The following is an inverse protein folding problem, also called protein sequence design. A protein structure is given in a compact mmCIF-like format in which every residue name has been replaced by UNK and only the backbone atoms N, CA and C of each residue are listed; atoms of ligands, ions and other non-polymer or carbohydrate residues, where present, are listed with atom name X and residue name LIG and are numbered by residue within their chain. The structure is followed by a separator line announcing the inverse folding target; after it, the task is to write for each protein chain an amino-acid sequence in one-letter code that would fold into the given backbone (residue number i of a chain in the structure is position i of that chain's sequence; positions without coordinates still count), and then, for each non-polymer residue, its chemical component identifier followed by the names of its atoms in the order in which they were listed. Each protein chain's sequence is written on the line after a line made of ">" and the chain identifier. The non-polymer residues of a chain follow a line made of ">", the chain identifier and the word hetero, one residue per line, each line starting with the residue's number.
data_IF_577849814578
#
_entry.id   IF_577849814578
#
_cell.length_a   1.000
_cell.length_b   1.000
_cell.length_c   1.000
_cell.angle_alpha   90.00
_cell.angle_beta   90.00
_cell.angle_gamma   90.00
#
_symmetry.space_group_name_H-M   'P 1'
#
loop_
_entity.id
_entity.type
_entity.pdbx_description
1 polymer ?
#
# COMPACT_ATOMS: atom_id res chain seq x y z
N UNK A 1 -12.02 23.96 5.94
CA UNK A 1 -11.01 23.36 4.41
C UNK A 1 -9.89 22.78 5.48
N UNK A 2 -10.13 21.25 5.02
CA UNK A 2 -9.67 19.84 5.80
C UNK A 2 -7.57 20.55 5.51
N UNK A 3 -7.17 20.17 6.11
CA UNK A 3 -5.02 19.87 6.34
C UNK A 3 -5.29 18.98 5.44
N UNK A 4 -5.41 18.16 4.66
CA UNK A 4 -5.69 16.77 4.03
C UNK A 4 -4.86 16.89 2.84
N UNK A 5 -5.64 18.25 2.15
CA UNK A 5 -4.89 18.26 1.28
C UNK A 5 -3.27 19.22 1.07
N UNK A 6 -3.14 19.83 2.39
CA UNK A 6 -1.54 20.56 2.37
C UNK A 6 -0.52 19.08 2.52
N UNK A 7 -0.79 18.49 3.16
CA UNK A 7 -0.12 17.12 3.17
C UNK A 7 0.12 16.27 2.07
N UNK A 8 -0.89 16.31 1.07
CA UNK A 8 -0.56 15.63 -0.20
C UNK A 8 0.05 16.36 -1.33
N UNK A 9 0.05 18.14 -0.94
CA UNK A 9 1.01 18.74 -1.70
C UNK A 9 2.71 19.04 -1.33
N UNK A 10 3.05 18.90 -0.19
CA UNK A 10 3.91 19.05 0.84
C UNK A 10 5.27 18.17 0.79
N UNK A 11 4.25 16.65 0.91
CA UNK A 11 5.80 15.41 1.05
C UNK A 11 6.00 15.29 -0.48
N UNK A 12 5.51 15.36 -1.56
CA UNK A 12 6.74 15.06 -3.07
C UNK A 12 7.42 16.27 -3.09
N UNK A 13 7.49 17.85 -2.29
CA UNK A 13 8.15 18.64 -1.94
C UNK A 13 9.33 18.36 -1.43
N UNK A 14 9.32 17.63 -0.05
CA UNK A 14 10.30 17.26 0.74
C UNK A 14 11.10 16.07 0.35
N UNK A 15 10.56 15.14 -0.68
CA UNK A 15 11.08 14.28 -1.13
C UNK A 15 12.21 14.78 -2.36
N UNK A 16 12.02 16.22 -2.62
CA UNK A 16 13.05 17.10 -3.45
C UNK A 16 14.15 17.73 -2.74
N UNK A 17 13.87 17.96 -2.02
CA UNK A 17 14.86 18.62 -0.91
C UNK A 17 15.30 17.94 -0.39
N UNK A 18 15.79 15.98 -0.36
CA UNK A 18 16.92 15.15 -0.02
C UNK A 18 18.03 15.06 -0.97
N UNK A 19 17.88 15.65 -2.27
CA UNK A 19 18.17 15.21 -3.46
C UNK A 19 19.55 15.23 -3.60
N UNK A 20 20.31 16.38 -2.78
CA UNK A 20 21.61 16.87 -2.56
C UNK A 20 22.58 16.30 -2.34
N UNK A 21 23.18 15.11 -2.47
CA UNK A 21 24.50 14.83 -2.24
C UNK A 21 24.90 13.62 -2.73
N UNK A 22 25.79 13.26 -3.81
CA UNK A 22 26.29 12.17 -4.60
C UNK A 22 27.66 11.98 -4.44
N UNK A 23 27.94 10.56 -3.88
CA UNK A 23 28.90 9.97 -4.16
C UNK A 23 28.56 8.29 -4.96
N UNK A 24 29.18 7.77 -5.71
CA UNK A 24 28.85 6.86 -6.55
C UNK A 24 29.73 5.41 -5.78
N UNK A 25 28.60 4.59 -5.13
CA UNK A 25 29.12 3.55 -4.71
C UNK A 25 27.56 3.12 -4.84
N UNK A 26 27.53 1.64 -5.74
CA UNK A 26 26.25 1.42 -6.41
C UNK A 26 25.00 1.86 -5.80
N UNK A 27 24.15 2.82 -6.16
CA UNK A 27 23.31 3.74 -5.22
C UNK A 27 21.89 2.87 -5.57
N UNK A 28 21.78 1.88 -4.75
CA UNK A 28 20.85 1.30 -4.67
C UNK A 28 19.14 1.99 -4.49
N UNK A 29 18.89 1.80 -5.75
CA UNK A 29 17.68 2.81 -6.35
C UNK A 29 16.99 2.49 -5.53
N UNK A 30 16.18 3.62 -5.15
CA UNK A 30 15.03 4.12 -4.30
C UNK A 30 13.83 4.27 -4.88
N UNK A 31 12.95 3.97 -4.67
CA UNK A 31 11.29 4.16 -5.80
C UNK A 31 10.15 4.32 -4.54
N UNK A 32 9.38 5.63 -5.23
CA UNK A 32 8.09 5.75 -4.76
C UNK A 32 7.05 5.59 -5.29
N UNK A 33 6.07 5.05 -5.09
CA UNK A 33 4.95 4.71 -5.96
C UNK A 33 3.64 4.64 -5.28
N UNK A 34 2.92 4.86 -6.05
CA UNK A 34 1.18 5.30 -6.02
C UNK A 34 0.03 4.44 -6.81
N UNK A 35 -0.41 3.88 -5.65
CA UNK A 35 -1.70 3.28 -6.11
C UNK A 35 -2.60 3.84 -6.82
N UNK A 36 -2.67 3.84 -8.51
CA UNK A 36 -3.44 4.33 -9.10
C UNK A 36 -5.06 4.05 -9.07
N UNK A 37 -5.14 2.65 -9.22
CA UNK A 37 -6.81 1.82 -8.66
C UNK A 37 -7.47 2.17 -7.83
N UNK A 38 -6.41 2.02 -6.37
CA UNK A 38 -7.08 2.27 -5.45
C UNK A 38 -7.24 3.98 -5.01
N UNK A 39 -7.02 5.10 -5.75
CA UNK A 39 -7.48 6.61 -5.47
C UNK A 39 -8.99 6.69 -5.96
N UNK A 40 -9.19 5.75 -7.18
CA UNK A 40 -10.92 5.86 -7.38
C UNK A 40 -11.87 5.07 -6.24
N UNK A 41 -10.94 4.41 -5.64
CA UNK A 41 -11.78 3.54 -4.39
C UNK A 41 -12.03 4.27 -2.75
N UNK A 42 -11.13 5.52 -3.21
CA UNK A 42 -11.60 6.21 -1.95
C UNK A 42 -9.73 5.91 -1.05
N UNK A 43 -8.98 5.34 -1.92
CA UNK A 43 -7.99 4.45 -1.00
C UNK A 43 -6.61 5.34 -1.40
N UNK A 44 -5.78 5.89 -0.37
CA UNK A 44 -4.67 6.59 -0.81
C UNK A 44 -3.14 5.77 -0.50
N UNK A 45 -2.68 4.79 -0.97
CA UNK A 45 -1.96 3.81 -1.29
C UNK A 45 -0.42 4.53 -1.52
N UNK A 46 0.66 4.54 -0.59
CA UNK A 46 2.12 4.88 -1.10
C UNK A 46 3.50 3.50 -0.86
N UNK A 47 3.85 3.30 -1.96
CA UNK A 47 4.76 2.81 -1.14
C UNK A 47 6.38 2.76 -1.56
N UNK A 48 7.04 2.43 -0.96
CA UNK A 48 8.87 2.60 -1.39
C UNK A 48 9.19 1.67 -1.23
N UNK A 49 9.70 1.49 -2.02
CA UNK A 49 10.92 0.54 -2.45
C UNK A 49 12.43 0.82 -2.48
N UNK A 50 13.35 -0.13 -1.81
CA UNK A 50 14.67 -0.45 -1.95
C UNK A 50 15.55 -1.10 -2.50
N UNK A 51 16.13 -1.09 -3.70
CA UNK A 51 16.51 -2.19 -4.12
C UNK A 51 18.07 -2.84 -3.30
N UNK A 52 17.94 -4.12 -2.97
CA UNK A 52 18.75 -4.42 -1.90
C UNK A 52 19.87 -5.23 -3.06
N UNK A 53 19.76 -5.71 -4.22
CA UNK A 53 20.95 -6.32 -5.32
C UNK A 53 19.62 -5.93 -6.46
N UNK A 54 20.50 -6.47 -7.64
CA UNK A 54 19.98 -6.58 -9.11
C UNK A 54 18.81 -7.65 -9.37
N UNK A 55 18.10 -8.39 -8.37
CA UNK A 55 17.45 -9.22 -8.72
C UNK A 55 16.54 -9.22 -7.05
N UNK A 56 16.84 -8.42 -6.64
CA UNK A 56 15.70 -8.21 -4.98
C UNK A 56 15.50 -6.88 -4.40
N UNK A 57 14.55 -6.38 -3.82
CA UNK A 57 13.85 -5.27 -2.75
C UNK A 57 12.83 -5.61 -2.16
N UNK A 58 12.84 -4.75 -1.60
CA UNK A 58 12.13 -4.79 -0.04
C UNK A 58 11.28 -3.63 -0.52
N UNK A 59 9.93 -3.55 0.51
CA UNK A 59 8.94 -2.69 0.02
C UNK A 59 8.09 -2.58 1.16
N UNK A 60 8.03 -1.48 1.44
CA UNK A 60 6.77 -0.86 2.63
C UNK A 60 5.71 -0.51 1.51
N UNK A 61 4.23 -0.68 2.60
CA UNK A 61 3.39 0.50 1.90
C UNK A 61 2.71 1.18 2.96
N UNK A 62 1.80 2.09 3.07
CA UNK A 62 0.71 2.53 3.43
C UNK A 62 -0.27 3.29 3.06
N UNK A 63 -1.83 2.08 3.32
CA UNK A 63 -3.02 2.52 2.31
C UNK A 63 -3.55 3.79 3.53
N UNK A 64 -4.45 4.45 3.56
CA UNK A 64 -5.46 5.84 3.60
C UNK A 64 -7.09 4.91 3.43
N UNK A 65 -7.89 4.61 3.65
CA UNK A 65 -8.68 4.14 3.50
C UNK A 65 -9.83 5.26 3.84
N UNK A 66 -10.84 5.57 3.18
CA UNK A 66 -11.91 6.39 3.14
C UNK A 66 -13.23 6.24 1.98
N UNK A 67 -14.04 4.95 2.65
CA UNK A 67 -14.48 4.67 1.73
C UNK A 67 -16.01 5.03 1.81
N UNK A 68 -16.65 5.30 0.85
CA UNK A 68 -18.18 5.93 0.88
C UNK A 68 -18.24 7.41 0.76
N UNK A 69 -19.50 7.50 -0.19
CA UNK A 69 -20.33 9.03 -0.32
C UNK A 69 -20.61 9.82 1.12
N UNK A 70 -20.37 9.40 2.01
CA UNK A 70 -20.48 9.97 3.20
C UNK A 70 -19.46 9.12 4.29
N UNK A 71 -18.30 8.99 4.00
CA UNK A 71 -17.23 9.18 5.27
C UNK A 71 -17.45 7.64 6.15
N UNK A 72 -18.08 6.93 5.79
CA UNK A 72 -18.63 5.70 7.04
C UNK A 72 -17.64 4.74 7.25
N UNK A 73 -16.40 4.54 6.10
CA UNK A 73 -15.69 3.45 6.72
C UNK A 73 -14.27 4.51 6.46
N UNK A 74 -13.77 4.65 7.65
CA UNK A 74 -11.85 4.76 7.77
C UNK A 74 -11.06 3.86 8.02
N UNK A 75 -9.80 3.81 7.48
CA UNK A 75 -9.13 3.17 7.84
C UNK A 75 -7.62 3.55 7.31
N UNK A 76 -6.69 2.25 8.09
CA UNK A 76 -5.48 2.43 7.21
C UNK A 76 -4.95 0.58 7.08
N UNK A 77 -4.08 0.66 6.55
CA UNK A 77 -3.25 -0.69 6.51
C UNK A 77 -1.77 -0.51 5.91
N UNK A 78 -1.03 -1.02 6.64
CA UNK A 78 0.56 -0.67 6.37
C UNK A 78 1.21 -2.49 6.36
N UNK A 79 2.28 -2.52 5.49
CA UNK A 79 2.82 -3.78 5.16
C UNK A 79 4.47 -3.78 4.66
N UNK A 80 4.69 -5.17 4.46
CA UNK A 80 5.36 -5.05 3.95
C UNK A 80 5.95 -6.54 3.31
N UNK A 81 6.76 -6.10 1.99
CA UNK A 81 7.41 -7.23 1.01
C UNK A 81 8.50 -7.39 0.60
N UNK A 82 9.23 -8.69 0.45
CA UNK A 82 10.31 -9.11 -0.27
C UNK A 82 9.73 -9.45 -1.76
N UNK A 83 10.57 -8.63 -2.84
CA UNK A 83 10.38 -8.73 -4.32
C UNK A 83 11.74 -9.81 -4.76
N UNK A 84 11.51 -10.65 -5.35
CA UNK A 84 12.05 -11.23 -6.34
C UNK A 84 12.05 -10.82 -7.99
N UNK A 85 12.77 -10.53 -8.73
CA UNK A 85 12.91 -10.40 -10.03
C UNK A 85 13.26 -11.38 -10.98
N UNK A 86 12.69 -11.60 -12.19
CA UNK A 86 12.85 -13.15 -12.86
C UNK A 86 14.08 -12.30 -13.46
N UNK A 87 14.24 -11.23 -14.45
CA UNK A 87 15.14 -10.67 -15.29
C UNK A 87 15.78 -9.70 -14.80
N UNK A 88 16.49 -9.34 -13.37
CA UNK A 88 16.36 -8.60 -12.60
C UNK A 88 15.84 -7.17 -12.67
N UNK A 89 16.00 -6.36 -11.97
CA UNK A 89 15.29 -5.18 -11.62
C UNK A 89 15.47 -4.16 -12.32
N UNK A 90 15.99 -4.67 -14.09
CA UNK A 90 16.33 -3.59 -15.14
C UNK A 90 14.80 -3.37 -15.92
N UNK A 91 14.35 -2.53 -16.78
CA UNK A 91 13.50 -1.85 -17.12
C UNK A 91 11.90 -3.39 -17.58
N UNK A 92 11.08 -3.46 -17.60
CA UNK A 92 10.06 -4.35 -18.02
C UNK A 92 10.71 -5.43 -17.48
N UNK A 93 10.05 -6.39 -16.30
CA UNK A 93 10.75 -7.47 -15.49
C UNK A 93 9.49 -7.76 -14.87
N UNK A 94 9.38 -8.98 -14.51
CA UNK A 94 8.52 -9.43 -14.21
C UNK A 94 8.95 -9.74 -12.71
N UNK A 95 7.63 -9.64 -11.60
CA UNK A 95 8.10 -9.82 -9.93
C UNK A 95 7.19 -10.77 -9.04
N UNK A 96 7.86 -11.36 -8.13
CA UNK A 96 7.18 -12.29 -7.26
C UNK A 96 7.17 -11.32 -6.12
N UNK A 97 6.51 -11.25 -5.03
CA UNK A 97 6.37 -10.52 -3.83
C UNK A 97 5.60 -11.29 -2.85
N UNK A 98 6.24 -12.29 -2.06
CA UNK A 98 5.72 -12.80 -0.58
C UNK A 98 5.41 -11.23 0.26
N UNK A 99 4.25 -11.21 1.05
CA UNK A 99 4.11 -10.04 2.05
C UNK A 99 3.10 -10.14 2.89
N UNK A 100 3.16 -9.44 4.07
CA UNK A 100 2.84 -9.03 5.46
C UNK A 100 2.14 -7.65 5.15
N UNK A 101 1.05 -7.93 5.62
CA UNK A 101 -0.03 -6.68 6.11
C UNK A 101 -0.65 -6.44 7.55
N UNK A 102 -0.61 -5.33 7.97
CA UNK A 102 -1.81 -5.52 9.00
C UNK A 102 -2.74 -4.16 8.43
N UNK A 103 -4.45 -4.36 8.78
CA UNK A 103 -5.03 -3.68 8.05
C UNK A 103 -6.45 -3.37 9.52
N UNK A 104 -6.56 -1.97 9.57
CA UNK A 104 -7.13 -1.34 10.46
C UNK A 104 -8.32 -0.79 9.48
N UNK A 105 -9.73 -0.92 9.92
CA UNK A 105 -10.93 -0.44 9.80
C UNK A 105 -12.02 -0.06 10.68
N UNK A 106 -12.46 1.35 10.94
CA UNK A 106 -13.53 1.72 11.57
C UNK A 106 -14.61 1.61 10.81
N UNK A 107 -16.00 1.34 10.87
CA UNK A 107 -17.22 1.25 10.55
C UNK A 107 -17.94 2.63 11.39
N UNK A 108 -17.90 3.40 11.17
CA UNK A 108 -18.58 5.24 11.64
C UNK A 108 -20.08 4.76 11.73
N UNK A 109 -20.67 3.88 10.95
CA UNK A 109 -22.47 3.52 10.98
C UNK A 109 -22.52 2.85 12.00
N UNK A 110 -22.37 1.53 11.99
CA UNK A 110 -22.20 0.76 13.10
C UNK A 110 -21.50 0.63 14.27
N UNK A 111 -20.44 1.87 14.32
CA UNK A 111 -19.38 2.04 15.66
C UNK A 111 -18.87 0.27 15.57
N UNK A 112 -18.45 -0.33 14.36
CA UNK A 112 -17.40 -1.22 14.77
C UNK A 112 -16.28 -0.85 14.30
N UNK A 113 -15.02 -1.77 14.25
CA UNK A 113 -13.66 -1.66 14.62
C UNK A 113 -13.34 -3.42 13.69
N UNK A 114 -12.22 -3.52 12.93
CA UNK A 114 -12.12 -4.87 12.45
C UNK A 114 -10.53 -4.39 12.02
N UNK A 115 -9.53 -5.57 12.42
CA UNK A 115 -8.10 -5.40 11.85
C UNK A 115 -8.22 -6.77 11.64
N UNK A 116 -7.54 -7.11 10.51
CA UNK A 116 -6.49 -8.04 10.62
C UNK A 116 -5.01 -8.24 9.81
N UNK A 117 -4.49 -9.56 9.90
CA UNK A 117 -3.17 -9.64 9.63
C UNK A 117 -3.21 -10.39 8.73
N UNK A 118 -2.71 -9.81 7.52
CA UNK A 118 -2.83 -10.88 5.75
C UNK A 118 -1.36 -11.17 5.57
N UNK A 119 -0.96 -12.31 5.26
CA UNK A 119 -0.21 -12.96 4.31
C UNK A 119 -0.09 -13.24 3.13
N UNK A 120 0.53 -12.72 1.90
CA UNK A 120 -0.01 -12.66 0.74
C UNK A 120 0.99 -13.19 -0.30
N UNK A 121 0.86 -13.40 -1.60
CA UNK A 121 2.22 -13.08 -2.54
C UNK A 121 1.45 -12.84 -3.94
N UNK A 122 2.31 -11.55 -4.50
CA UNK A 122 2.00 -10.66 -5.42
C UNK A 122 2.75 -11.35 -6.27
N UNK A 123 2.31 -10.99 -7.88
CA UNK A 123 3.03 -11.46 -8.79
C UNK A 123 2.79 -10.48 -9.91
N UNK A 124 3.96 -9.95 -10.22
CA UNK A 124 3.55 -8.36 -10.97
C UNK A 124 4.42 -8.09 -12.03
N UNK A 125 4.15 -7.00 -12.94
CA UNK A 125 5.11 -7.06 -13.99
C UNK A 125 5.47 -5.47 -13.89
N UNK A 126 6.32 -4.72 -14.30
CA UNK A 126 7.03 -3.70 -14.26
C UNK A 126 7.53 -2.76 -15.64
N UNK A 127 7.12 -2.05 -15.91
CA UNK A 127 7.11 -1.38 -17.19
C UNK A 127 8.02 -0.08 -17.02
N UNK A 128 9.13 0.56 -17.80
CA UNK A 128 9.91 1.67 -17.72
C UNK A 128 9.04 2.70 -19.10
N UNK A 129 8.68 3.89 -18.26
CA UNK A 129 7.92 4.94 -19.14
C UNK A 129 8.95 6.00 -19.25
N UNK A 130 10.36 5.79 -19.14
CA UNK A 130 11.51 6.98 -18.84
C UNK A 130 12.31 6.15 -17.83
N UNK A 131 13.52 7.40 -18.00
CA UNK A 131 14.68 7.14 -17.20
C UNK A 131 14.17 7.08 -15.48
N UNK A 132 13.12 7.63 -14.91
CA UNK A 132 12.93 8.05 -13.51
C UNK A 132 11.35 7.04 -13.58
N UNK A 133 10.55 7.05 -14.46
CA UNK A 133 9.07 7.19 -14.54
C UNK A 133 9.05 5.57 -14.83
N UNK A 134 8.31 4.73 -14.09
CA UNK A 134 7.75 3.31 -14.55
C UNK A 134 6.08 3.00 -14.25
N UNK A 135 5.69 2.35 -15.14
CA UNK A 135 4.77 1.93 -14.59
C UNK A 135 4.19 0.25 -13.43
N UNK A 136 3.70 -0.48 -13.05
CA UNK A 136 3.56 -1.56 -12.26
C UNK A 136 2.42 -2.42 -12.33
N UNK A 137 2.18 -3.54 -12.94
CA UNK A 137 0.90 -4.06 -12.45
C UNK A 137 1.10 -4.54 -11.69
N UNK A 138 0.11 -5.69 -10.74
CA UNK A 138 0.12 -6.50 -10.02
C UNK A 138 -1.16 -7.06 -9.51
N UNK A 139 -1.06 -8.66 -8.84
CA UNK A 139 -1.91 -8.97 -8.80
C UNK A 139 -1.79 -10.55 -7.90
N UNK A 140 -3.05 -10.98 -6.66
CA UNK A 140 -2.30 -12.19 -6.19
C UNK A 140 -3.11 -12.36 -4.87
N UNK A 141 -3.03 -13.61 -4.37
CA UNK A 141 -3.99 -13.80 -3.16
C UNK A 141 -3.22 -13.30 -1.65
N UNK A 142 -4.22 -13.26 -0.85
CA UNK A 142 -3.52 -12.76 0.45
C UNK A 142 -4.48 -13.17 1.48
N UNK A 143 -4.13 -14.20 2.11
CA UNK A 143 -4.83 -14.73 3.89
C UNK A 143 -5.06 -13.83 4.80
N UNK A 144 -5.98 -13.15 5.47
CA UNK A 144 -6.02 -12.25 6.03
C UNK A 144 -6.98 -13.63 7.53
N UNK A 145 -6.03 -13.04 8.76
CA UNK A 145 -6.62 -13.63 9.90
C UNK A 145 -7.09 -12.47 10.86
N UNK A 146 -8.21 -12.46 11.47
CA UNK A 146 -8.67 -10.98 12.15
C UNK A 146 -9.59 -11.13 13.13
N UNK A 147 -10.20 -10.03 13.12
CA UNK A 147 -11.41 -10.05 14.07
C UNK A 147 -12.17 -8.88 13.69
N UNK A 148 -13.79 -8.91 13.86
CA UNK A 148 -14.40 -7.96 14.23
C UNK A 148 -15.23 -7.63 15.98
N UNK A 149 -14.44 -6.32 15.80
CA UNK A 149 -15.16 -6.06 17.21
C UNK A 149 -16.61 -5.30 17.40
N UNK A 150 -17.74 -5.47 17.91
CA UNK A 150 -18.92 -4.39 18.24
C UNK A 150 -18.47 -3.30 18.67
N UNK A 151 -19.37 -2.52 18.23
CA UNK A 151 -19.69 -0.92 18.88
C UNK A 151 -20.44 -1.11 19.61
N UNK A 152 -19.93 -0.61 20.42
CA UNK A 152 -21.24 0.07 22.10
C UNK A 152 -21.38 1.29 21.37
N UNK A 153 -22.58 2.12 20.87
CA UNK A 153 -23.40 2.80 21.26
C UNK A 153 -23.91 3.27 22.48
N UNK A 154 -23.37 4.45 23.60
CA UNK A 154 -23.70 5.00 24.61
C UNK A 154 -25.08 4.63 25.23
N UNK A 155 -26.21 4.67 24.26
CA UNK A 155 -27.71 3.89 24.48
C UNK A 155 -28.23 3.25 23.37
N UNK A 156 -27.25 2.27 22.88
CA UNK A 156 -27.90 1.24 21.58
C UNK A 156 -26.62 0.14 21.41
N UNK A 157 -27.15 -0.90 21.99
CA UNK A 157 -26.72 -1.98 21.70
C UNK A 157 -26.94 -2.43 19.75
N UNK A 158 -25.70 -1.82 19.17
CA UNK A 158 -26.37 -1.83 17.62
C UNK A 158 -25.88 -3.76 17.38
N UNK A 159 -26.87 -5.04 17.34
CA UNK A 159 -26.35 -6.14 17.16
C UNK A 159 -25.94 -5.95 15.61
N UNK A 160 -24.11 -5.92 15.91
CA UNK A 160 -23.71 -6.31 14.79
C UNK A 160 -22.74 -8.18 14.86
N UNK A 161 -22.49 -8.69 14.15
CA UNK A 161 -21.56 -9.80 14.53
C UNK A 161 -19.86 -9.12 14.32
N UNK A 162 -19.87 -9.94 16.08
CA UNK A 162 -18.21 -9.72 16.20
C UNK A 162 -18.23 -10.96 16.47
N UNK A 163 -16.59 -11.63 15.51
CA UNK A 163 -16.34 -12.55 15.59
C UNK A 163 -14.98 -12.77 14.39
N UNK A 164 -14.62 -13.94 14.45
CA UNK A 164 -12.93 -14.01 14.23
C UNK A 164 -13.26 -13.47 12.10
N UNK A 165 -12.44 -12.91 11.76
CA UNK A 165 -12.63 -12.52 9.96
C UNK A 165 -11.52 -13.57 9.43
N UNK A 166 -11.59 -14.39 9.06
CA UNK A 166 -10.61 -15.00 8.87
C UNK A 166 -11.06 -15.05 6.71
N UNK A 167 -10.37 -15.59 5.81
CA UNK A 167 -10.53 -15.61 4.31
C UNK A 167 -9.08 -15.05 3.62
N UNK A 168 -9.75 -15.79 2.27
CA UNK A 168 -8.57 -15.35 1.40
C UNK A 168 -9.03 -14.35 0.00
N UNK A 169 -8.70 -13.24 0.10
CA UNK A 169 -9.13 -11.86 -0.70
C UNK A 169 -7.95 -11.88 -1.93
N UNK A 170 -8.52 -11.50 -2.88
CA UNK A 170 -7.62 -10.89 -4.20
C UNK A 170 -7.27 -9.59 -3.73
N UNK A 171 -5.68 -9.25 -3.97
CA UNK A 171 -4.75 -8.23 -3.98
C UNK A 171 -4.55 -7.79 -5.65
N UNK A 172 -4.69 -6.62 -6.35
CA UNK A 172 -4.76 -5.83 -7.54
C UNK A 172 -3.97 -4.87 -7.35
N UNK A 173 -3.48 -3.90 -8.33
CA UNK A 173 -3.29 -2.37 -8.26
C UNK A 173 -2.50 -2.43 -9.26
N UNK A 174 -2.60 -0.91 -9.46
CA UNK A 174 -1.47 -0.05 -11.10
C UNK A 174 -0.63 0.67 -10.40
N UNK A 175 0.32 0.95 -9.92
CA UNK A 175 1.06 1.58 -9.22
C UNK A 175 1.81 2.44 -10.51
N UNK A 176 1.87 4.39 -10.13
CA UNK A 176 2.89 4.67 -10.87
C UNK A 176 4.15 4.71 -10.29
N UNK A 177 5.38 4.27 -10.52
CA UNK A 177 6.53 4.52 -9.87
C UNK A 177 7.79 5.65 -10.10
N UNK A 178 8.54 6.55 -9.12
CA UNK A 178 9.46 7.43 -9.45
C UNK A 178 10.60 6.65 -8.86
N UNK A 179 11.55 7.04 -9.37
CA UNK A 179 12.91 6.12 -9.04
C UNK A 179 14.02 7.36 -8.72
N UNK A 180 14.72 7.35 -7.53
CA UNK A 180 15.40 8.30 -7.29
C UNK A 180 16.84 7.37 -6.64
N UNK A 181 17.74 8.44 -5.89
CA UNK A 181 19.04 7.93 -5.58
C UNK A 181 18.88 8.67 -4.14
#
# INVERSE_FOLDING_TARGET
>A
MRPFWLILCLFPLLVCAQMHNTERQFSYQKELKVNLLYVGAGILQVHYEKHLNPNQSTVIWGSLIDFGFQGNLMGFEVGAGQRAYFNGTKPNTYFVEPNVSYLYIEDRYVYSHYNTVGIGILLGKKWALGNRLGLELYTGPTINFGFVKEGTLPNKKIDTWAGPLNGIFGRFGLTLNYRFN
#
